data_IF_104696259530
#
_entry.id   IF_104696259530
#
_cell.length_a   1.000
_cell.length_b   1.000
_cell.length_c   1.000
_cell.angle_alpha   90.00
_cell.angle_beta   90.00
_cell.angle_gamma   90.00
#
_symmetry.space_group_name_H-M   'P 1'
#
loop_
_entity.id
_entity.type
_entity.pdbx_description
1 polymer ?
#
# COMPACT_ATOMS: atom_id res chain seq x y z
N UNK A 1 -11.76 17.74 -34.91
CA UNK A 1 -12.93 17.87 -34.06
C UNK A 1 -12.30 17.23 -32.90
N UNK A 2 -12.34 18.42 -32.05
CA UNK A 2 -11.53 17.51 -30.81
C UNK A 2 -12.55 16.70 -30.37
N UNK A 3 -12.82 15.97 -29.55
CA UNK A 3 -13.47 15.58 -28.93
C UNK A 3 -13.20 15.52 -27.37
N UNK A 4 -14.40 16.51 -26.60
CA UNK A 4 -13.87 16.75 -25.35
C UNK A 4 -15.02 15.81 -24.73
N UNK A 5 -13.96 14.28 -24.43
CA UNK A 5 -14.34 13.31 -23.50
C UNK A 5 -14.75 14.11 -22.05
N UNK A 6 -16.17 14.40 -21.58
CA UNK A 6 -16.32 14.61 -20.19
C UNK A 6 -15.77 13.62 -19.16
N UNK A 7 -14.35 14.17 -18.98
CA UNK A 7 -13.64 13.47 -17.69
C UNK A 7 -14.99 13.61 -16.68
N UNK A 8 -15.46 12.23 -16.27
CA UNK A 8 -15.38 12.45 -15.05
C UNK A 8 -14.73 12.59 -13.63
N UNK A 9 -15.48 13.85 -13.53
CA UNK A 9 -14.26 14.09 -12.26
C UNK A 9 -14.43 12.93 -11.01
N UNK A 10 -13.13 12.30 -11.29
CA UNK A 10 -12.96 11.26 -9.87
C UNK A 10 -12.57 11.35 -8.90
N UNK A 11 -13.11 13.06 -8.12
CA UNK A 11 -12.64 13.72 -6.97
C UNK A 11 -10.83 13.25 -6.40
N UNK A 12 -10.32 12.72 -6.81
CA UNK A 12 -8.85 12.56 -6.38
C UNK A 12 -7.80 12.69 -7.20
N UNK A 13 -7.14 13.21 -6.99
CA UNK A 13 -5.81 13.30 -7.23
C UNK A 13 -4.92 12.20 -7.00
N UNK A 14 -3.93 11.39 -7.64
CA UNK A 14 -3.19 10.72 -7.38
C UNK A 14 -2.09 11.42 -6.20
N UNK A 15 -1.42 11.31 -5.35
CA UNK A 15 -0.39 11.25 -4.14
C UNK A 15 0.66 10.93 -5.16
N UNK A 16 1.99 12.38 -5.42
CA UNK A 16 3.37 12.49 -5.59
C UNK A 16 3.25 11.91 -7.24
N UNK A 17 1.99 12.07 -7.88
CA UNK A 17 1.76 12.11 -9.44
C UNK A 17 2.99 11.91 -10.26
N UNK A 18 3.61 13.37 -10.15
CA UNK A 18 4.89 13.91 -10.82
C UNK A 18 5.75 13.21 -10.63
N UNK A 19 6.42 13.38 -9.26
CA UNK A 19 7.27 12.54 -8.74
C UNK A 19 7.34 10.93 -9.10
N UNK A 20 6.40 10.35 -8.76
CA UNK A 20 6.18 8.68 -9.58
C UNK A 20 6.51 8.80 -10.78
N UNK A 21 6.07 9.19 -11.69
CA UNK A 21 6.21 9.68 -13.22
C UNK A 21 7.62 9.49 -13.47
N UNK A 22 8.19 10.53 -12.62
CA UNK A 22 9.67 11.33 -13.03
C UNK A 22 10.50 10.18 -12.77
N UNK A 23 10.12 9.33 -11.67
CA UNK A 23 11.25 8.35 -10.61
C UNK A 23 10.99 7.30 -11.48
N UNK A 24 9.40 6.66 -12.27
CA UNK A 24 9.65 5.76 -13.18
C UNK A 24 10.53 6.08 -14.64
N UNK A 25 10.87 7.26 -15.18
CA UNK A 25 11.74 7.05 -16.17
C UNK A 25 11.50 6.43 -17.48
N UNK A 26 9.67 6.76 -17.94
CA UNK A 26 9.09 5.88 -18.62
C UNK A 26 9.40 6.07 -20.05
N UNK A 27 9.63 5.21 -20.88
CA UNK A 27 9.52 4.82 -22.21
C UNK A 27 8.55 4.57 -22.77
N UNK A 28 8.52 4.93 -23.90
CA UNK A 28 7.25 4.87 -24.82
C UNK A 28 6.84 3.39 -24.91
N UNK A 29 7.71 2.69 -25.09
CA UNK A 29 7.64 1.00 -26.13
C UNK A 29 7.76 0.28 -25.07
N UNK A 30 8.21 0.90 -23.15
CA UNK A 30 8.46 0.25 -22.36
C UNK A 30 7.36 -0.89 -21.76
N UNK A 31 7.51 -1.74 -20.56
CA UNK A 31 6.56 -2.62 -19.98
C UNK A 31 6.43 -2.09 -18.35
N UNK A 32 5.21 -1.56 -18.13
CA UNK A 32 5.19 -0.89 -16.80
C UNK A 32 4.09 -1.57 -15.59
N UNK A 33 3.85 -1.42 -14.64
CA UNK A 33 3.42 -2.23 -13.79
C UNK A 33 2.73 -1.50 -12.81
N UNK A 34 1.35 -1.18 -12.56
CA UNK A 34 1.18 -0.45 -11.28
C UNK A 34 0.28 -1.54 -10.36
N UNK A 35 1.36 -1.66 -9.14
CA UNK A 35 0.45 -2.54 -8.03
C UNK A 35 -0.71 -2.37 -7.51
N UNK A 36 -0.91 -1.46 -7.46
CA UNK A 36 -2.23 -1.09 -6.57
C UNK A 36 -3.34 0.12 -7.54
N UNK A 37 -3.33 -0.26 -8.08
CA UNK A 37 -4.45 0.15 -9.27
C UNK A 37 -5.30 1.30 -8.68
N UNK A 38 -6.25 0.87 -7.63
CA UNK A 38 -6.58 2.15 -7.15
C UNK A 38 -7.76 2.22 -8.32
N UNK A 39 -8.25 3.35 -8.35
CA UNK A 39 -9.11 4.51 -9.49
C UNK A 39 -8.00 4.66 -10.74
N UNK A 40 -7.35 3.84 -11.11
CA UNK A 40 -6.13 4.03 -11.95
C UNK A 40 -5.81 5.84 -12.36
N UNK A 41 -5.40 6.21 -11.13
CA UNK A 41 -5.09 7.74 -11.33
C UNK A 41 -3.48 7.81 -12.11
N UNK A 42 -2.73 6.89 -11.36
CA UNK A 42 -0.85 6.88 -11.65
C UNK A 42 -1.32 6.13 -13.21
N UNK A 43 -1.74 5.38 -13.02
CA UNK A 43 -1.96 4.18 -14.65
C UNK A 43 -2.06 5.24 -15.75
N UNK A 44 -3.58 5.64 -15.73
CA UNK A 44 -4.21 6.73 -16.74
C UNK A 44 -2.71 7.74 -17.00
N UNK A 45 -1.78 8.11 -16.21
CA UNK A 45 -0.67 8.96 -16.68
C UNK A 45 0.66 8.55 -16.98
N UNK A 46 0.61 7.11 -17.15
CA UNK A 46 1.69 6.11 -17.20
C UNK A 46 1.17 6.00 -18.83
N UNK A 47 -0.17 5.34 -18.84
CA UNK A 47 -0.36 4.95 -20.15
C UNK A 47 -0.29 5.57 -21.20
N UNK A 48 -0.98 7.34 -21.09
CA UNK A 48 -0.82 8.15 -21.82
C UNK A 48 0.49 8.22 -22.43
N UNK A 49 1.80 8.04 -21.52
CA UNK A 49 3.11 8.29 -22.17
C UNK A 49 3.24 7.34 -22.77
N UNK A 50 2.75 6.07 -23.11
CA UNK A 50 2.93 4.84 -23.79
C UNK A 50 2.70 5.13 -25.59
N UNK A 51 3.21 4.51 -26.15
CA UNK A 51 2.99 4.17 -27.58
C UNK A 51 2.85 3.03 -28.11
N UNK A 52 2.49 2.45 -29.56
CA UNK A 52 2.41 1.10 -30.22
C UNK A 52 3.49 0.03 -29.58
N UNK A 53 3.74 -0.83 -28.66
CA UNK A 53 4.38 -1.52 -27.95
C UNK A 53 5.04 -1.69 -26.51
N UNK A 54 4.02 -0.31 -26.26
CA UNK A 54 4.55 0.08 -24.54
C UNK A 54 2.88 -0.83 -24.05
N UNK A 55 3.30 -1.41 -22.82
CA UNK A 55 1.94 -2.07 -21.65
C UNK A 55 2.19 -1.53 -20.16
N UNK A 56 0.74 -1.28 -20.14
CA UNK A 56 0.86 -1.43 -18.53
C UNK A 56 -0.03 -3.01 -17.74
N UNK A 57 0.40 -3.27 -17.05
CA UNK A 57 0.25 -4.13 -15.96
C UNK A 57 -0.71 -3.07 -14.68
N UNK A 58 -2.17 -3.35 -14.60
CA UNK A 58 -2.52 -3.11 -13.28
C UNK A 58 -2.95 -4.01 -12.74
N UNK A 59 -2.27 -4.10 -11.47
CA UNK A 59 -2.82 -5.16 -10.61
C UNK A 59 -3.59 -4.44 -9.22
N UNK A 60 -5.04 -5.22 -8.69
CA UNK A 60 -5.58 -4.70 -7.52
C UNK A 60 -6.33 -5.72 -6.62
N UNK A 61 -6.30 -6.38 -5.50
CA UNK A 61 -7.14 -6.81 -4.93
C UNK A 61 -8.74 -6.67 -4.55
N UNK A 62 -8.85 -5.40 -4.74
CA UNK A 62 -10.43 -4.61 -4.75
C UNK A 62 -10.78 -5.12 -6.23
N UNK A 63 -11.80 -5.75 -6.51
CA UNK A 63 -12.80 -5.82 -7.73
C UNK A 63 -13.00 -4.74 -8.07
N UNK A 64 -13.76 -3.86 -7.19
CA UNK A 64 -14.64 -2.80 -7.39
C UNK A 64 -12.98 -1.50 -7.68
N UNK A 65 -12.01 -1.74 -7.36
CA UNK A 65 -10.95 -0.73 -8.26
C UNK A 65 -10.68 -1.57 -9.49
N UNK A 66 -10.84 -2.73 -9.65
CA UNK A 66 -10.43 -3.35 -10.98
C UNK A 66 -11.35 -2.86 -12.33
N UNK A 67 -12.34 -2.76 -11.93
CA UNK A 67 -14.04 -2.14 -12.52
C UNK A 67 -13.82 -1.08 -12.91
N UNK A 68 -13.25 -0.13 -11.95
CA UNK A 68 -13.45 1.24 -12.25
C UNK A 68 -12.40 2.12 -12.87
N UNK A 69 -11.16 1.03 -12.66
CA UNK A 69 -9.75 1.18 -13.43
C UNK A 69 -10.50 0.96 -15.00
N UNK A 70 -11.06 0.14 -14.94
CA UNK A 70 -11.45 -0.67 -16.50
C UNK A 70 -12.28 0.35 -17.15
N UNK A 71 -13.61 0.76 -16.67
CA UNK A 71 -13.93 2.51 -16.71
C UNK A 71 -13.02 3.71 -17.74
N UNK A 72 -12.40 4.02 -16.77
CA UNK A 72 -11.47 4.67 -16.83
C UNK A 72 -10.20 4.81 -17.65
N UNK A 73 -9.53 3.59 -18.25
CA UNK A 73 -8.88 3.65 -18.73
C UNK A 73 -9.48 2.12 -20.19
N UNK A 74 -10.45 2.65 -20.23
CA UNK A 74 -11.30 2.09 -21.45
C UNK A 74 -10.58 2.44 -22.79
N UNK A 75 -9.87 3.62 -23.07
CA UNK A 75 -9.40 4.00 -24.64
C UNK A 75 -8.23 3.33 -24.80
N UNK A 76 -7.86 2.48 -23.31
CA UNK A 76 -6.24 2.24 -23.61
C UNK A 76 -6.39 0.81 -23.58
N UNK A 77 -7.62 -0.08 -23.28
CA UNK A 77 -6.99 -1.67 -22.94
C UNK A 77 -6.50 -2.17 -24.01
N UNK A 78 -6.16 -1.72 -25.48
CA UNK A 78 -4.99 -2.00 -26.21
C UNK A 78 -4.09 -2.66 -25.87
N UNK A 79 -3.11 -1.81 -24.87
CA UNK A 79 -2.07 -1.92 -24.15
C UNK A 79 -2.34 -1.97 -22.78
N UNK A 80 -3.42 -2.24 -22.30
CA UNK A 80 -3.28 -2.16 -20.27
C UNK A 80 -3.97 -3.60 -19.93
N UNK A 81 -3.55 -4.39 -19.44
CA UNK A 81 -4.02 -5.79 -19.12
C UNK A 81 -4.31 -5.26 -17.41
N UNK A 82 -5.32 -5.61 -16.88
CA UNK A 82 -6.05 -5.77 -15.60
C UNK A 82 -6.08 -6.90 -14.72
N UNK A 83 -5.39 -7.07 -13.86
CA UNK A 83 -5.48 -8.37 -12.94
C UNK A 83 -5.98 -8.02 -11.77
N UNK A 84 -7.22 -9.27 -11.01
CA UNK A 84 -7.57 -8.67 -9.68
C UNK A 84 -6.92 -9.68 -9.59
N UNK A 85 -5.72 -9.35 -8.41
CA UNK A 85 -4.59 -10.24 -7.77
C UNK A 85 -3.89 -8.99 -6.21
N UNK A 86 -3.97 -9.64 -5.32
CA UNK A 86 -2.62 -9.06 -4.48
C UNK A 86 -1.00 -8.84 -5.18
N UNK A 87 -0.53 -7.78 -5.00
CA UNK A 87 0.51 -7.29 -5.56
C UNK A 87 1.96 -8.27 -5.02
N UNK A 88 2.15 -8.88 -3.90
CA UNK A 88 2.84 -10.23 -3.39
C UNK A 88 3.13 -11.21 -4.41
N UNK A 89 2.06 -11.63 -5.59
CA UNK A 89 2.00 -12.28 -6.33
C UNK A 89 2.20 -12.06 -7.83
N UNK A 90 3.43 -11.06 -7.62
CA UNK A 90 4.08 -9.95 -9.06
C UNK A 90 4.82 -11.17 -9.87
N UNK A 91 5.21 -12.00 -9.35
CA UNK A 91 6.42 -13.37 -10.35
C UNK A 91 5.21 -13.86 -10.65
N UNK A 92 4.31 -14.38 -10.21
CA UNK A 92 3.40 -15.28 -10.61
C UNK A 92 2.49 -14.65 -11.70
N UNK A 93 2.56 -13.84 -11.79
CA UNK A 93 1.19 -12.34 -12.56
C UNK A 93 2.10 -12.95 -13.96
N UNK A 94 3.54 -11.97 -13.67
CA UNK A 94 4.17 -11.85 -14.41
C UNK A 94 4.54 -13.13 -15.56
N UNK A 95 5.05 -14.36 -14.98
CA UNK A 95 5.37 -15.44 -15.57
C UNK A 95 3.41 -16.12 -16.39
N UNK A 96 2.97 -16.13 -15.77
CA UNK A 96 1.30 -16.46 -16.07
C UNK A 96 1.09 -15.12 -17.64
N UNK A 97 1.72 -13.89 -17.72
CA UNK A 97 1.64 -12.98 -18.75
C UNK A 97 2.61 -13.36 -19.94
N UNK A 98 3.46 -14.33 -19.39
CA UNK A 98 4.69 -14.14 -20.36
C UNK A 98 5.40 -13.49 -20.67
N UNK A 99 5.61 -12.31 -19.18
CA UNK A 99 6.36 -11.38 -19.43
C UNK A 99 7.53 -11.53 -18.61
N UNK A 100 8.89 -11.37 -19.40
CA UNK A 100 10.03 -11.88 -18.40
C UNK A 100 10.73 -11.24 -17.94
N UNK A 101 10.58 -9.79 -18.04
CA UNK A 101 10.92 -8.58 -17.08
C UNK A 101 9.79 -7.10 -17.86
N UNK A 102 10.42 -6.22 -16.78
CA UNK A 102 9.58 -4.97 -16.91
C UNK A 102 10.08 -3.54 -16.60
N UNK A 103 9.95 -2.49 -17.07
CA UNK A 103 10.96 -1.20 -17.26
C UNK A 103 10.33 -0.65 -15.87
N UNK A 104 9.46 -0.76 -15.22
CA UNK A 104 9.22 -0.16 -13.80
C UNK A 104 7.84 -0.57 -13.51
N UNK A 105 8.10 -0.52 -12.21
CA UNK A 105 6.93 -0.94 -11.39
C UNK A 105 6.55 0.58 -10.33
N UNK A 106 5.49 0.73 -10.25
CA UNK A 106 4.57 1.55 -9.04
C UNK A 106 3.98 0.91 -8.16
N UNK A 107 4.46 1.11 -6.91
CA UNK A 107 3.28 0.69 -5.93
C UNK A 107 3.08 2.08 -4.84
N UNK A 108 1.62 2.27 -4.89
CA UNK A 108 1.00 3.26 -3.95
C UNK A 108 0.37 2.35 -2.89
N UNK A 109 0.55 1.85 -1.53
CA UNK A 109 0.28 1.34 -0.36
C UNK A 109 -0.76 1.75 0.42
N UNK A 110 -1.74 0.84 0.95
CA UNK A 110 -2.14 2.09 2.00
C UNK A 110 -3.57 1.47 1.77
N UNK A 111 -4.57 2.04 1.91
CA UNK A 111 -6.36 1.96 1.71
C UNK A 111 -6.53 3.21 0.30
N UNK A 112 -7.20 2.84 -0.47
CA UNK A 112 -7.78 4.09 -1.74
C UNK A 112 -8.75 4.76 -0.59
N UNK A 113 -8.56 5.88 -1.58
CA UNK A 113 -9.97 7.09 -1.26
C UNK A 113 -11.29 6.61 -1.05
N UNK A 114 -11.92 5.86 -2.08
CA UNK A 114 -12.79 5.14 -1.73
C UNK A 114 -13.04 4.28 -0.87
N UNK A 115 -12.16 3.45 -0.67
CA UNK A 115 -12.51 2.58 0.78
C UNK A 115 -12.86 2.79 2.14
N UNK A 116 -11.79 4.53 2.41
CA UNK A 116 -12.00 5.07 3.49
C UNK A 116 -13.69 5.97 3.07
N UNK A 117 -14.01 6.46 2.47
CA UNK A 117 -14.88 7.03 1.42
C UNK A 117 -16.69 6.35 1.89
N UNK A 118 -16.13 4.95 1.58
CA UNK A 118 -17.45 3.98 1.52
C UNK A 118 -17.24 3.26 3.27
N UNK A 119 -18.94 4.22 3.73
CA UNK A 119 -18.88 3.86 5.62
C UNK A 119 -19.16 2.02 5.02
N UNK A 120 -19.80 1.31 4.58
CA UNK A 120 -20.16 -0.12 4.69
C UNK A 120 -18.49 -0.60 4.02
N UNK A 121 -17.60 -0.56 3.93
CA UNK A 121 -15.97 -0.89 4.41
C UNK A 121 -15.88 -0.70 5.55
N UNK A 122 -15.81 -0.17 6.45
CA UNK A 122 -15.85 0.11 7.92
C UNK A 122 -14.48 0.46 8.00
N UNK A 123 -13.86 0.65 7.17
CA UNK A 123 -12.12 1.09 7.67
C UNK A 123 -12.26 2.59 8.60
N UNK A 124 -13.22 2.92 8.57
CA UNK A 124 -13.81 4.37 8.88
C UNK A 124 -14.09 4.42 10.24
N UNK A 125 -13.35 5.10 11.39
CA UNK A 125 -13.80 5.29 12.71
C UNK A 125 -14.69 6.64 12.83
N UNK A 126 -14.59 7.57 11.88
CA UNK A 126 -15.80 8.28 12.04
C UNK A 126 -17.54 8.17 11.74
N UNK A 127 -17.62 7.24 11.16
CA UNK A 127 -19.29 6.75 11.04
C UNK A 127 -19.51 5.13 11.30
N UNK A 128 -20.77 4.57 11.60
CA UNK A 128 -21.07 3.65 12.21
C UNK A 128 -21.10 2.64 10.80
N UNK A 129 -20.62 1.18 11.05
CA UNK A 129 -20.31 0.55 10.19
C UNK A 129 -20.22 -0.79 10.36
N UNK A 130 -20.34 -1.87 9.46
CA UNK A 130 -20.23 -3.18 10.04
C UNK A 130 -18.29 -3.05 9.60
N UNK A 131 -18.23 -4.35 11.15
CA UNK A 131 -16.36 -4.56 10.95
C UNK A 131 -15.73 -5.07 10.00
N UNK A 132 -15.56 -4.54 8.85
CA UNK A 132 -15.33 -5.48 7.51
C UNK A 132 -13.93 -5.31 7.58
N UNK A 133 -13.24 -4.06 7.19
CA UNK A 133 -11.76 -3.57 6.64
C UNK A 133 -11.30 -4.20 5.99
N UNK A 134 -11.51 -5.56 5.00
CA UNK A 134 -10.94 -6.36 3.73
C UNK A 134 -10.83 -5.16 2.29
N UNK A 135 -9.87 -5.36 1.84
CA UNK A 135 -9.74 -4.50 0.43
C UNK A 135 -10.16 -5.20 -0.55
N UNK A 136 -10.08 -6.93 0.06
CA UNK A 136 -10.35 -8.07 -0.90
C UNK A 136 -11.60 -8.43 0.10
N UNK A 137 -12.52 -8.16 -0.75
CA UNK A 137 -14.31 -8.45 -0.05
C UNK A 137 -14.12 -10.62 -0.12
N UNK A 138 -13.42 -11.03 -1.14
CA UNK A 138 -13.53 -12.64 -1.50
C UNK A 138 -12.69 -13.10 -0.14
N UNK A 139 -11.55 -12.28 0.27
CA UNK A 139 -11.10 -13.05 1.62
C UNK A 139 -12.04 -13.42 3.00
N UNK A 140 -11.94 -14.00 3.76
CA UNK A 140 -12.66 -14.82 4.48
C UNK A 140 -12.58 -13.86 6.03
N UNK A 141 -11.29 -13.21 6.46
CA UNK A 141 -11.36 -12.69 7.38
C UNK A 141 -11.39 -11.36 7.77
N UNK A 142 -11.93 -11.22 8.50
CA UNK A 142 -12.94 -9.68 8.79
C UNK A 142 -12.36 -8.84 9.97
N UNK A 143 -12.56 -7.83 10.13
CA UNK A 143 -12.17 -6.79 11.19
C UNK A 143 -13.32 -7.08 12.58
N UNK A 144 -14.63 -7.92 11.93
CA UNK A 144 -15.14 -8.38 13.01
C UNK A 144 -14.29 -9.40 13.76
N UNK A 145 -13.89 -10.72 13.03
CA UNK A 145 -13.34 -11.68 13.21
C UNK A 145 -12.53 -11.42 14.38
N UNK A 146 -11.63 -10.28 13.65
CA UNK A 146 -9.83 -10.29 14.66
C UNK A 146 -10.82 -9.75 15.71
N UNK A 147 -11.17 -8.86 16.10
CA UNK A 147 -12.09 -8.16 17.92
C UNK A 147 -12.67 -9.72 18.13
N UNK A 148 -13.12 -10.52 17.85
CA UNK A 148 -14.59 -11.22 18.21
C UNK A 148 -13.55 -12.62 18.46
N UNK A 149 -13.03 -12.75 17.89
CA UNK A 149 -12.38 -14.22 18.00
C UNK A 149 -10.77 -14.71 18.91
N UNK A 150 -9.74 -13.46 17.97
CA UNK A 150 -8.43 -13.13 18.41
C UNK A 150 -8.40 -13.77 19.78
N UNK A 151 -7.25 -14.04 20.33
CA UNK A 151 -7.00 -14.52 22.14
C UNK A 151 -6.29 -12.93 22.04
N UNK A 152 -6.19 -12.28 23.31
CA UNK A 152 -5.79 -11.65 24.43
C UNK A 152 -4.29 -11.33 23.44
N UNK A 153 -3.97 -11.96 23.77
CA UNK A 153 -1.64 -11.99 23.46
C UNK A 153 -1.65 -11.24 22.06
N UNK A 154 -3.11 -11.96 20.71
CA UNK A 154 -2.62 -11.61 19.37
C UNK A 154 -3.31 -10.42 19.33
N UNK A 155 -4.46 -10.21 20.35
CA UNK A 155 -4.65 -8.26 19.90
C UNK A 155 -3.76 -7.24 20.33
N UNK A 156 -3.48 -7.65 21.89
CA UNK A 156 -2.16 -7.30 22.52
C UNK A 156 -0.97 -6.90 21.83
N UNK A 157 -0.48 -7.73 20.68
CA UNK A 157 0.70 -7.75 19.70
C UNK A 157 0.60 -7.03 17.98
N UNK A 158 -0.87 -7.03 17.69
CA UNK A 158 -1.31 -6.47 17.08
C UNK A 158 -1.01 -4.97 17.19
N UNK A 159 -2.00 -4.52 18.10
CA UNK A 159 -2.31 -3.18 18.81
C UNK A 159 -0.58 -2.65 18.73
N UNK A 160 -0.11 -2.94 19.29
CA UNK A 160 1.11 -2.84 19.80
C UNK A 160 2.00 -2.76 18.36
N UNK A 161 2.45 -3.59 17.88
CA UNK A 161 3.33 -3.92 16.48
C UNK A 161 2.85 -2.94 15.60
N UNK A 162 1.92 -3.38 14.90
CA UNK A 162 1.15 -2.63 14.00
C UNK A 162 0.41 -1.15 14.08
N UNK A 163 -0.33 -0.94 15.20
CA UNK A 163 -0.32 0.22 15.57
C UNK A 163 0.46 1.27 16.63
N UNK A 164 1.18 0.75 16.57
CA UNK A 164 2.50 1.84 17.54
C UNK A 164 1.62 2.26 18.66
N UNK A 165 0.68 1.54 19.39
CA UNK A 165 -0.37 2.05 20.08
C UNK A 165 0.11 1.65 21.48
N UNK A 166 0.09 2.72 22.83
CA UNK A 166 1.07 2.80 23.36
C UNK A 166 -0.16 1.98 24.57
N UNK A 167 -1.21 2.41 24.57
CA UNK A 167 -2.61 1.65 25.55
C UNK A 167 -2.82 0.27 24.69
N UNK A 168 -2.39 -0.52 24.05
CA UNK A 168 -2.44 -1.98 23.46
C UNK A 168 -3.01 -2.83 24.85
N UNK A 169 -2.39 -3.16 25.83
CA UNK A 169 -2.27 -4.07 26.59
C UNK A 169 -4.14 -3.70 27.32
N UNK A 170 -4.44 -2.66 28.16
CA UNK A 170 -5.59 -2.22 28.05
C UNK A 170 -6.82 -2.37 27.25
N UNK A 171 -6.42 -1.44 25.88
CA UNK A 171 -7.71 -1.71 24.46
C UNK A 171 -8.15 -3.71 24.57
N UNK A 172 -7.17 -4.13 24.23
CA UNK A 172 -6.98 -5.40 24.09
C UNK A 172 -7.91 -6.11 25.38
N UNK A 173 -7.10 -6.13 26.64
CA UNK A 173 -8.23 -6.43 27.47
C UNK A 173 -9.75 -6.13 27.61
N UNK A 174 -10.21 -4.32 27.49
CA UNK A 174 -11.01 -4.19 27.41
C UNK A 174 -11.99 -4.75 26.09
N UNK A 175 -11.70 -4.89 24.60
CA UNK A 175 -12.35 -6.01 24.24
C UNK A 175 -12.53 -7.31 23.87
N UNK A 176 -11.87 -7.96 24.70
CA UNK A 176 -11.99 -9.41 25.35
C UNK A 176 -13.34 -9.21 26.30
N UNK A 177 -13.23 -8.31 27.32
CA UNK A 177 -14.23 -8.02 28.29
C UNK A 177 -15.34 -7.93 27.72
N UNK A 178 -15.62 -6.99 26.57
CA UNK A 178 -17.07 -6.44 25.99
C UNK A 178 -17.23 -7.72 25.28
N UNK A 179 -16.49 -8.45 23.96
CA UNK A 179 -17.42 -8.80 23.70
C UNK A 179 -18.07 -10.13 24.33
N UNK A 180 -17.47 -10.68 25.50
CA UNK A 180 -17.44 -11.64 26.33
C UNK A 180 -19.24 -11.52 26.56
N UNK A 181 -19.61 -10.24 26.84
CA UNK A 181 -20.83 -9.50 26.77
C UNK A 181 -22.06 -9.50 25.92
N UNK A 182 -21.48 -9.18 24.29
CA UNK A 182 -22.02 -9.09 23.26
C UNK A 182 -20.78 -9.18 22.01
N UNK A 183 -21.16 -9.73 21.14
CA UNK A 183 -20.40 -9.31 19.58
C UNK A 183 -19.95 -7.85 19.32
N UNK A 184 -19.03 -7.79 19.50
CA UNK A 184 -18.53 -6.51 18.50
C UNK A 184 -19.38 -6.26 16.98
N UNK A 185 -19.80 -5.19 16.46
CA UNK A 185 -20.13 -5.49 15.32
C UNK A 185 -19.85 -4.41 14.60
N UNK A 186 -19.89 -3.19 15.36
CA UNK A 186 -19.66 -2.16 14.49
C UNK A 186 -18.39 -0.88 14.83
N UNK A 187 -18.13 -0.68 13.81
CA UNK A 187 -16.85 0.58 14.03
C UNK A 187 -17.06 1.46 14.83
N UNK A 188 -18.42 2.12 15.07
CA UNK A 188 -18.39 2.39 16.72
C UNK A 188 -18.29 2.04 18.11
N UNK A 189 -18.67 0.97 18.07
CA UNK A 189 -18.83 0.18 19.14
C UNK A 189 -17.35 -0.45 19.38
N UNK A 190 -16.56 -0.24 18.64
CA UNK A 190 -15.37 -0.69 19.13
C UNK A 190 -14.37 0.55 19.48
N UNK A 191 -15.01 1.47 18.81
CA UNK A 191 -14.64 3.37 18.76
C UNK A 191 -14.73 3.41 20.67
N UNK A 192 -15.99 2.81 20.89
CA UNK A 192 -16.40 3.60 22.16
C UNK A 192 -15.60 2.46 22.98
N UNK A 193 -15.52 1.19 22.74
CA UNK A 193 -14.33 0.17 23.71
C UNK A 193 -13.14 0.82 23.52
N UNK A 194 -12.28 1.41 22.84
CA UNK A 194 -11.21 1.84 22.50
C UNK A 194 -11.18 2.81 23.61
N UNK A 195 -12.20 3.88 23.66
CA UNK A 195 -12.01 5.23 24.45
C UNK A 195 -12.14 4.69 25.27
N UNK A 196 -12.89 3.76 26.32
CA UNK A 196 -12.99 3.39 27.35
C UNK A 196 -11.94 2.82 27.82
N UNK A 197 -10.95 2.38 27.37
CA UNK A 197 -9.71 1.73 27.76
C UNK A 197 -8.37 2.71 28.02
N UNK A 198 -8.68 3.90 27.59
CA UNK A 198 -7.62 4.89 27.10
C UNK A 198 -7.85 5.97 28.70
N UNK A 199 -6.61 6.10 28.89
CA UNK A 199 -6.35 7.42 29.93
C UNK A 199 -6.62 8.61 29.27
N UNK A 200 -7.32 9.52 30.22
CA UNK A 200 -7.64 10.92 29.94
C UNK A 200 -6.98 11.80 29.18
N UNK A 201 -5.36 11.87 29.59
CA UNK A 201 -4.43 12.04 29.17
C UNK A 201 -4.17 11.92 27.41
N UNK A 202 -4.68 10.68 27.01
CA UNK A 202 -4.02 10.21 25.73
C UNK A 202 -5.73 10.48 25.05
N UNK A 203 -7.18 10.41 25.39
CA UNK A 203 -7.90 10.90 24.91
C UNK A 203 -7.88 12.69 24.47
N UNK A 204 -7.20 13.34 25.04
CA UNK A 204 -6.84 14.68 24.47
C UNK A 204 -5.79 14.86 23.67
N UNK A 205 -4.91 13.95 23.00
CA UNK A 205 -4.33 13.85 21.63
C UNK A 205 -5.11 14.02 20.92
N UNK A 206 -4.21 14.87 20.15
CA UNK A 206 -4.88 15.55 18.66
C UNK A 206 -4.76 14.55 17.47
N UNK A 207 -4.84 13.34 17.47
CA UNK A 207 -4.66 12.30 16.88
C UNK A 207 -5.95 11.86 17.39
N UNK A 208 -7.09 11.22 16.42
CA UNK A 208 -8.11 10.44 17.05
C UNK A 208 -7.63 9.39 17.66
N UNK A 209 -8.57 9.08 18.88
CA UNK A 209 -8.35 8.25 20.12
C UNK A 209 -8.05 6.62 19.17
N UNK A 210 -9.10 6.48 18.50
CA UNK A 210 -9.08 5.00 17.75
C UNK A 210 -8.16 4.66 16.53
N UNK A 211 -7.42 5.93 16.03
CA UNK A 211 -6.78 6.01 14.71
C UNK A 211 -5.43 4.44 14.45
N UNK A 212 -4.08 4.48 16.02
CA UNK A 212 -3.29 3.20 15.70
C UNK A 212 -4.11 1.92 15.89
N UNK A 213 -5.22 1.79 16.81
CA UNK A 213 -5.81 0.53 16.95
C UNK A 213 -6.89 -0.14 15.12
N UNK A 214 -7.29 0.87 14.99
CA UNK A 214 -8.06 0.78 13.35
C UNK A 214 -7.25 0.57 12.75
N UNK A 215 -5.72 1.46 12.24
CA UNK A 215 -4.47 0.74 11.40
C UNK A 215 -3.85 -0.66 12.46
N UNK A 216 -4.01 -0.91 13.52
CA UNK A 216 -3.51 -2.00 13.68
C UNK A 216 -4.31 -3.34 13.05
N UNK A 217 -5.89 -3.12 13.26
CA UNK A 217 -6.81 -3.91 12.60
C UNK A 217 -7.12 -4.17 11.37
N UNK A 218 -6.99 -3.13 10.37
CA UNK A 218 -6.61 -3.33 9.02
C UNK A 218 -5.72 -3.52 8.96
N UNK A 219 -4.00 -3.98 9.00
CA UNK A 219 -2.75 -3.87 8.83
C UNK A 219 -2.79 -5.78 8.69
N UNK A 220 -3.86 -6.46 10.03
CA UNK A 220 -3.73 -7.65 10.09
C UNK A 220 -4.42 -8.03 9.40
N UNK A 221 -6.35 -8.15 9.53
CA UNK A 221 -7.05 -8.17 8.17
C UNK A 221 -6.48 -8.70 6.98
N UNK A 222 -5.34 -7.64 6.45
CA UNK A 222 -4.92 -7.46 5.06
C UNK A 222 -4.22 -8.18 4.88
N UNK A 223 -3.19 -8.27 6.10
CA UNK A 223 -1.22 -9.05 5.78
C UNK A 223 -0.65 -8.10 5.09
N UNK A 224 -1.06 -6.30 5.54
CA UNK A 224 -0.41 -5.57 4.44
C UNK A 224 1.49 -5.43 4.53
N UNK A 225 1.54 -5.60 5.72
CA UNK A 225 3.37 -5.27 6.02
C UNK A 225 3.82 -7.16 5.49
N UNK A 226 3.56 -7.99 6.20
CA UNK A 226 3.78 -9.42 5.83
C UNK A 226 4.15 -9.37 3.68
N UNK A 227 3.31 -9.16 3.45
CA UNK A 227 3.50 -8.65 1.88
C UNK A 227 4.57 -8.10 1.54
N UNK A 228 4.93 -6.91 1.81
CA UNK A 228 6.04 -5.92 1.34
C UNK A 228 7.08 -6.85 1.31
N UNK A 229 7.72 -7.55 2.42
CA UNK A 229 9.50 -7.85 1.57
C UNK A 229 9.36 -8.84 0.22
N UNK A 230 8.18 -9.99 0.36
CA UNK A 230 8.23 -10.75 -0.80
C UNK A 230 7.88 -10.08 -2.17
N UNK A 231 7.04 -9.16 -2.10
CA UNK A 231 7.12 -8.15 -2.90
C UNK A 231 8.18 -7.37 -3.78
N UNK A 232 8.41 -6.60 -2.84
CA UNK A 232 9.88 -5.81 -3.04
C UNK A 232 11.02 -6.84 -3.55
N UNK A 233 11.23 -7.92 -3.43
CA UNK A 233 12.25 -9.00 -4.07
C UNK A 233 11.67 -9.58 -5.25
N UNK A 234 10.36 -9.66 -5.32
CA UNK A 234 9.90 -10.16 -6.67
C UNK A 234 9.84 -9.29 -7.82
N UNK A 235 9.51 -7.71 -7.26
CA UNK A 235 9.22 -6.50 -8.63
C UNK A 235 10.86 -6.26 -9.03
N UNK A 236 12.01 -6.26 -7.87
CA UNK A 236 13.43 -5.91 -8.33
C UNK A 236 13.87 -7.59 -9.20
N UNK A 237 13.52 -8.81 -9.10
CA UNK A 237 14.10 -10.16 -9.81
C UNK A 237 13.37 -9.53 -10.94
N UNK A 238 12.24 -8.92 -11.19
CA UNK A 238 11.41 -8.82 -12.66
C UNK A 238 12.17 -7.64 -13.76
N UNK A 239 12.46 -6.74 -12.54
CA UNK A 239 12.96 -5.55 -13.27
C UNK A 239 13.88 -5.65 -14.34
N UNK A 240 13.94 -5.55 -15.69
CA UNK A 240 15.10 -5.03 -16.46
C UNK A 240 16.52 -4.14 -16.03
N UNK A 241 17.35 -4.40 -16.86
CA UNK A 241 18.65 -3.52 -16.34
C UNK A 241 18.11 -2.11 -16.35
N UNK A 242 18.78 -1.10 -15.30
CA UNK A 242 18.37 0.41 -16.03
C UNK A 242 16.65 0.43 -15.59
N UNK A 243 15.63 -0.92 -15.37
CA UNK A 243 14.16 -0.51 -14.74
C UNK A 243 14.06 0.22 -13.34
N UNK A 244 13.17 0.84 -13.31
CA UNK A 244 12.92 1.77 -12.19
C UNK A 244 11.77 1.11 -11.21
N UNK A 245 12.04 1.01 -9.53
CA UNK A 245 11.03 0.29 -8.49
C UNK A 245 10.84 2.02 -7.69
N UNK A 246 9.40 2.47 -7.83
CA UNK A 246 8.66 3.14 -7.30
C UNK A 246 7.86 2.92 -6.42
N UNK A 247 7.98 3.23 -4.95
CA UNK A 247 7.07 2.44 -3.40
C UNK A 247 6.60 3.81 -3.12
N UNK A 248 5.58 4.23 -2.90
CA UNK A 248 4.77 5.37 -1.91
C UNK A 248 4.03 4.20 -0.34
N UNK A 249 4.90 4.83 0.68
CA UNK A 249 4.26 4.45 1.71
C UNK A 249 3.59 5.68 2.79
N UNK A 250 2.97 5.35 3.37
CA UNK A 250 1.78 6.00 4.54
C UNK A 250 2.25 6.26 6.03
N UNK A 251 2.73 5.34 6.51
CA UNK A 251 2.78 5.26 7.38
C UNK A 251 4.51 4.80 7.83
N UNK A 252 4.83 4.32 9.22
CA UNK A 252 5.72 4.57 9.93
C UNK A 252 7.01 2.69 9.36
N UNK A 253 5.97 2.14 9.88
CA UNK A 253 6.07 0.29 9.09
C UNK A 253 6.46 0.40 8.51
N UNK A 254 5.45 0.49 7.49
CA UNK A 254 5.82 0.37 5.49
C UNK A 254 7.23 1.13 5.41
N UNK A 255 7.39 2.45 5.86
CA UNK A 255 8.51 2.85 5.27
C UNK A 255 9.66 2.11 5.64
N UNK A 256 9.44 1.93 6.96
CA UNK A 256 11.07 1.32 7.54
C UNK A 256 10.90 -0.18 7.06
N UNK A 257 9.81 -0.95 6.62
CA UNK A 257 10.33 -2.08 5.90
C UNK A 257 11.00 -1.97 4.61
N UNK A 258 10.28 -1.26 3.85
CA UNK A 258 10.82 -0.76 2.42
C UNK A 258 12.65 -0.27 2.36
N UNK A 259 12.66 0.67 3.56
CA UNK A 259 13.79 1.05 3.54
C UNK A 259 15.11 -0.03 3.87
N UNK A 260 14.23 -0.66 4.96
CA UNK A 260 15.19 -1.93 5.09
C UNK A 260 15.66 -2.78 4.02
N UNK A 261 14.52 -3.40 3.25
CA UNK A 261 14.83 -3.79 2.41
C UNK A 261 15.52 -3.69 1.23
N UNK A 262 15.27 -2.48 0.80
CA UNK A 262 15.92 -1.77 -0.71
C UNK A 262 17.64 -1.51 0.10
N UNK A 263 17.61 -0.98 0.73
CA UNK A 263 18.81 -1.04 1.99
C UNK A 263 19.52 -2.64 1.76
N UNK A 264 19.41 -3.71 1.98
CA UNK A 264 19.64 -4.95 1.95
C UNK A 264 19.94 -5.49 0.19
N UNK A 265 19.02 -5.07 -0.94
CA UNK A 265 19.46 -5.16 -1.93
C UNK A 265 19.97 -4.40 -2.96
N UNK A 266 20.39 -3.41 -1.95
CA UNK A 266 21.34 -2.32 -2.66
C UNK A 266 22.74 -2.68 -1.92
N UNK A 267 23.03 -3.36 -0.97
CA UNK A 267 24.18 -3.30 -0.49
C UNK A 267 24.72 -5.25 -0.99
N UNK A 268 26.32 -4.46 -1.33
CA UNK A 268 27.27 -5.27 -1.94
C UNK A 268 27.42 -6.28 -0.96
N UNK A 269 28.76 -6.58 -0.97
CA UNK A 269 29.40 -7.98 -0.15
C UNK A 269 29.64 -7.19 1.33
N UNK A 270 29.02 -8.23 2.07
CA UNK A 270 29.25 -8.28 3.49
C UNK A 270 30.00 -8.73 4.57
N UNK A 271 31.29 -9.18 3.59
CA UNK A 271 32.30 -9.63 4.50
C UNK A 271 33.52 -8.75 5.12
N UNK A 272 33.76 -9.28 6.58
CA UNK A 272 34.74 -8.17 7.37
C UNK A 272 35.37 -7.69 6.11
N UNK A 273 36.24 -6.45 6.71
CA UNK A 273 37.10 -5.30 5.77
C UNK A 273 38.38 -6.24 5.63
N UNK A 274 38.94 -6.93 6.69
CA UNK A 274 40.19 -7.96 6.56
C UNK A 274 40.36 -9.15 6.22
N UNK A 275 38.82 -9.50 5.18
CA UNK A 275 38.92 -10.67 4.55
C UNK A 275 40.12 -10.31 2.98
N UNK A 276 41.14 -11.01 2.36
CA UNK A 276 41.80 -10.40 1.21
C UNK A 276 41.06 -10.88 -0.17
N UNK A 277 39.90 -11.73 0.43
CA UNK A 277 38.85 -12.37 -0.83
C UNK A 277 37.33 -12.13 -0.29
N UNK A 278 36.87 -11.77 -1.85
CA UNK A 278 34.88 -11.79 -1.33
C UNK A 278 34.83 -13.30 -0.80
N UNK A 279 33.70 -13.32 -0.30
CA UNK A 279 33.46 -15.26 0.10
C UNK A 279 32.20 -15.41 -0.07
N UNK A 280 31.52 -13.99 0.24
CA UNK A 280 29.89 -14.25 0.35
C UNK A 280 29.22 -14.08 -1.15
N UNK A 281 29.86 -13.57 -1.83
CA UNK A 281 29.30 -13.32 -3.59
C UNK A 281 28.15 -12.52 -3.74
N UNK A 282 27.98 -11.52 -2.95
CA UNK A 282 26.72 -10.89 -2.21
C UNK A 282 27.40 -9.72 -3.43
N UNK A 283 26.12 -9.32 -4.75
CA UNK A 283 26.61 -8.41 -5.35
C UNK A 283 25.24 -7.42 -5.71
N UNK A 284 25.22 -6.13 -5.75
CA UNK A 284 24.00 -5.33 -5.41
C UNK A 284 23.28 -5.65 -6.13
N UNK A 285 21.77 -5.70 -5.88
CA UNK A 285 20.39 -6.05 -6.86
C UNK A 285 20.31 -4.68 -7.48
N UNK A 286 20.08 -3.57 -6.96
CA UNK A 286 19.59 -2.47 -7.27
C UNK A 286 20.53 -1.23 -6.50
N UNK A 287 20.20 0.06 -6.96
CA UNK A 287 21.08 1.36 -6.83
C UNK A 287 19.81 2.16 -6.38
N UNK A 288 20.24 2.64 -5.11
CA UNK A 288 19.07 3.84 -4.58
C UNK A 288 18.72 4.76 -5.22
N UNK A 289 18.20 5.54 -5.77
CA UNK A 289 18.01 6.75 -6.76
C UNK A 289 17.88 7.98 -5.44
N UNK A 290 17.69 7.73 -4.70
CA UNK A 290 17.86 8.88 -3.14
C UNK A 290 17.68 8.47 -2.27
N UNK A 291 19.08 9.04 -1.52
CA UNK A 291 18.56 8.06 0.32
C UNK A 291 17.44 8.29 1.02
N UNK A 292 17.44 9.71 0.82
CA UNK A 292 15.88 10.27 1.76
C UNK A 292 14.81 10.16 0.76
N UNK A 293 13.63 10.20 1.26
CA UNK A 293 12.35 9.72 0.36
C UNK A 293 11.67 11.15 -0.22
N UNK A 294 11.76 11.10 -1.29
CA UNK A 294 10.19 12.45 -1.70
C UNK A 294 9.60 12.44 -1.16
N UNK A 295 9.01 13.50 -0.79
CA UNK A 295 7.69 14.04 -0.16
C UNK A 295 6.74 14.99 -0.53
N UNK A 296 5.62 15.28 -0.43
CA UNK A 296 5.11 16.16 -1.34
C UNK A 296 5.15 17.08 -0.89
N UNK A 297 5.32 18.14 -2.19
CA UNK A 297 5.04 19.62 -1.71
C UNK A 297 4.17 20.59 -0.94
N UNK A 298 4.10 21.49 -0.73
CA UNK A 298 3.27 22.52 0.27
C UNK A 298 2.06 22.70 -0.85
N UNK A 299 2.30 22.79 -2.11
CA UNK A 299 1.12 22.65 -3.35
C UNK A 299 0.04 21.58 -3.20
N UNK A 300 0.71 20.31 -3.33
CA UNK A 300 0.18 19.35 -3.09
C UNK A 300 -0.45 19.15 -1.70
N UNK A 301 0.41 19.48 -0.87
CA UNK A 301 -0.37 19.33 0.67
C UNK A 301 -1.44 20.52 0.82
N UNK A 302 -1.89 21.49 0.21
CA UNK A 302 -3.03 22.35 0.01
C UNK A 302 -3.82 21.96 -0.22
N UNK A 303 -3.63 21.14 -1.50
CA UNK A 303 -5.26 20.35 -2.25
C UNK A 303 -5.55 19.22 -1.84
N UNK A 304 -4.05 18.73 -1.28
CA UNK A 304 -4.33 16.74 -1.28
C UNK A 304 -3.73 16.75 0.42
N UNK A 305 -4.71 16.83 1.21
CA UNK A 305 -4.30 16.71 2.86
C UNK A 305 -3.76 15.02 3.28
N UNK A 306 -3.93 14.23 2.32
CA UNK A 306 -3.70 12.83 2.54
C UNK A 306 -2.53 12.75 1.86
N UNK A 307 -1.78 13.10 1.56
CA UNK A 307 -0.62 13.02 0.72
C UNK A 307 0.60 13.63 2.01
N UNK A 308 0.07 14.16 3.33
CA UNK A 308 1.17 14.55 4.10
C UNK A 308 2.28 13.56 4.75
N UNK A 309 1.68 12.20 4.97
CA UNK A 309 2.35 10.95 5.29
C UNK A 309 3.18 10.36 4.02
N UNK A 310 2.74 10.88 3.19
CA UNK A 310 3.20 9.95 1.59
C UNK A 310 5.05 10.06 1.54
N UNK A 311 5.37 9.78 1.41
CA UNK A 311 6.63 8.72 1.17
C UNK A 311 7.21 8.18 -0.17
N UNK A 312 7.62 8.59 -0.82
CA UNK A 312 8.09 8.38 -2.10
C UNK A 312 9.77 7.36 -1.96
N UNK A 313 10.23 6.45 -2.35
CA UNK A 313 11.11 5.25 -2.25
C UNK A 313 11.64 4.94 -4.14
N UNK A 314 12.73 5.26 -4.29
CA UNK A 314 13.18 5.25 -5.37
C UNK A 314 14.06 4.36 -5.57
N UNK A 315 14.43 3.30 -6.64
CA UNK A 315 15.31 2.11 -6.76
C UNK A 315 15.45 1.95 -8.33
N UNK A 316 16.71 1.64 -8.83
CA UNK A 316 17.05 1.55 -10.02
C UNK A 316 17.76 -0.07 -10.13
N UNK A 317 17.41 -1.14 -10.93
CA UNK A 317 17.86 -2.49 -11.21
C UNK A 317 19.16 -2.15 -11.49
N UNK A 318 20.32 -2.47 -11.08
CA UNK A 318 21.36 -2.89 -11.66
C UNK A 318 21.42 -4.39 -12.60
#
# INVERSE_FOLDING_TARGET
MCDHIHEKNYGHKPVLLHECLDALAIRPDGVYVDGTLGRAGHSLEIVRRLTAGGRLIGIDRDQTAIDAARERLASYLDRVTLVHSNFDRIGDILADLHIPGVDGMLFDLGVSSPQLDDAARGFSYMHDAPLDMRMDRTASLTARDVVNDWPYEELRRILYDFGEERCAPAIARRIVQAREQAPIETTLQLVDIIKSAMPPAALREKQHPAKRSFQAIRIAVNGELDALPPMLEAAVSHLNAGGRLAVISFHSLEDRIIKKTMQELATGCTCPPEFPVCVCGKKPKIRLVSRKPIVSGEAELAENPRARSAKLRVAEKL
#
